data_IF_026006635026
#
_entry.id   IF_026006635026
#
_cell.length_a   1.000
_cell.length_b   1.000
_cell.length_c   1.000
_cell.angle_alpha   90.00
_cell.angle_beta   90.00
_cell.angle_gamma   90.00
#
_symmetry.space_group_name_H-M   'P 1'
#
loop_
_entity.id
_entity.type
_entity.pdbx_description
1 polymer ?
#
# COMPACT_ATOMS: atom_id res chain seq x y z
N UNK A 1 -1.00 7.65 -0.44
CA UNK A 1 -0.82 7.60 0.63
C UNK A 1 -1.24 8.93 1.55
N UNK A 2 -2.20 9.41 2.54
CA UNK A 2 -1.92 10.41 3.44
C UNK A 2 -2.01 10.28 4.77
N UNK A 3 -1.02 10.96 5.22
CA UNK A 3 -1.17 10.70 6.84
C UNK A 3 -1.01 12.33 7.58
N UNK A 4 -0.66 12.72 8.28
CA UNK A 4 -1.22 13.63 9.12
C UNK A 4 -0.32 15.02 8.54
N UNK A 5 1.09 14.41 8.73
CA UNK A 5 2.66 15.18 7.74
C UNK A 5 2.19 15.53 6.25
N UNK A 6 1.55 14.76 5.39
CA UNK A 6 1.92 14.74 4.30
C UNK A 6 1.15 14.02 3.39
N UNK A 7 1.10 14.03 1.86
CA UNK A 7 0.45 13.22 1.10
C UNK A 7 1.60 12.75 0.18
N UNK A 8 2.00 11.53 -0.13
CA UNK A 8 2.51 10.81 -0.58
C UNK A 8 2.22 9.59 -1.96
N UNK A 9 3.07 9.65 -2.96
CA UNK A 9 2.65 8.77 -4.11
C UNK A 9 3.46 7.40 -4.07
N UNK A 10 2.84 6.23 -3.73
CA UNK A 10 3.57 4.74 -3.87
C UNK A 10 3.21 4.39 -5.47
N UNK A 11 4.41 3.82 -5.88
CA UNK A 11 4.29 2.74 -7.14
C UNK A 11 3.77 1.22 -6.63
N UNK A 12 3.54 0.88 -5.92
CA UNK A 12 3.43 -0.46 -5.70
C UNK A 12 2.22 -0.44 -4.09
N UNK A 13 0.99 -1.67 -3.86
CA UNK A 13 0.48 -1.55 -2.90
C UNK A 13 1.76 -1.71 -1.47
N UNK A 14 2.21 -2.63 -1.84
CA UNK A 14 3.16 -2.41 -0.87
C UNK A 14 4.44 -1.42 -0.38
N UNK A 15 4.72 -0.54 -1.13
CA UNK A 15 5.07 0.82 -0.84
C UNK A 15 4.25 1.67 -0.60
N UNK A 16 2.82 1.57 -0.66
CA UNK A 16 1.97 2.56 0.02
C UNK A 16 1.55 1.74 1.36
N UNK A 17 2.15 0.91 1.72
CA UNK A 17 1.65 0.46 3.13
C UNK A 17 3.19 0.30 3.95
N UNK A 18 4.17 0.32 3.37
CA UNK A 18 5.59 0.89 3.68
C UNK A 18 5.43 2.21 4.61
N UNK A 19 4.73 3.15 3.67
CA UNK A 19 5.37 4.48 4.17
C UNK A 19 4.78 4.58 5.41
N UNK A 20 3.50 4.14 5.92
CA UNK A 20 2.57 4.71 7.39
C UNK A 20 3.63 3.84 8.36
N UNK A 21 4.52 2.88 7.65
CA UNK A 21 4.86 1.76 9.30
C UNK A 21 6.86 2.46 8.84
N UNK A 22 7.54 3.20 8.20
CA UNK A 22 8.81 3.66 8.42
C UNK A 22 8.43 5.14 9.13
N UNK A 23 7.31 5.55 8.65
CA UNK A 23 6.71 6.64 9.49
C UNK A 23 6.64 7.01 10.70
N UNK A 24 6.43 5.26 11.05
CA UNK A 24 5.53 5.31 12.26
C UNK A 24 4.24 6.27 12.75
N UNK A 25 3.43 6.47 11.51
CA UNK A 25 1.84 7.22 11.79
C UNK A 25 1.17 6.54 11.15
N UNK A 26 -0.15 6.85 11.10
CA UNK A 26 -1.25 6.79 11.25
C UNK A 26 -1.55 7.19 8.90
N UNK A 27 -2.22 6.16 8.22
CA UNK A 27 -2.44 6.72 7.20
C UNK A 27 -3.90 6.24 6.90
N UNK A 28 -4.02 7.16 5.45
CA UNK A 28 -5.03 6.50 4.83
C UNK A 28 -4.63 6.27 3.49
N UNK A 29 -4.59 5.06 3.08
CA UNK A 29 -4.19 4.58 1.35
C UNK A 29 -5.48 4.58 0.61
N UNK A 30 -5.28 5.22 -0.74
CA UNK A 30 -6.53 4.85 -1.05
C UNK A 30 -6.10 4.31 -2.62
N UNK A 31 -6.66 3.83 -3.58
CA UNK A 31 -6.13 2.93 -4.84
C UNK A 31 -7.70 2.77 -5.36
N UNK A 32 -7.35 1.57 -6.83
CA UNK A 32 -8.41 1.10 -7.46
C UNK A 32 -8.02 -0.54 -7.47
N UNK A 33 -8.80 -1.44 -7.56
CA UNK A 33 -8.31 -3.05 -8.17
C UNK A 33 -7.92 -3.01 -9.08
N UNK A 34 -7.21 -3.30 -9.45
CA UNK A 34 -6.57 -3.27 -11.31
C UNK A 34 -7.26 -3.92 -12.14
N UNK A 35 -8.24 -5.17 -11.94
CA UNK A 35 -8.89 -5.96 -12.37
C UNK A 35 -10.53 -5.17 -12.22
N UNK A 36 -10.90 -5.16 -11.29
CA UNK A 36 -12.23 -4.64 -11.60
C UNK A 36 -13.08 -2.66 -11.59
N UNK A 37 -11.60 -1.60 -11.39
CA UNK A 37 -11.54 -0.10 -11.50
C UNK A 37 -11.65 -0.03 -9.82
N UNK A 38 -12.58 -0.55 -9.34
CA UNK A 38 -13.36 -0.31 -8.05
C UNK A 38 -12.35 0.54 -7.00
N UNK A 39 -13.03 1.74 -6.17
CA UNK A 39 -11.83 2.09 -5.65
C UNK A 39 -12.04 1.22 -3.99
N UNK A 40 -10.62 1.34 -3.63
CA UNK A 40 -9.97 0.11 -2.18
C UNK A 40 -9.43 1.38 -1.66
N UNK A 41 -9.61 1.18 -0.17
CA UNK A 41 -9.57 2.40 0.57
C UNK A 41 -8.92 1.21 1.94
N UNK A 42 -7.63 1.65 2.33
CA UNK A 42 -7.18 1.04 3.28
C UNK A 42 -6.92 1.97 4.30
N UNK A 43 -6.47 1.69 5.82
CA UNK A 43 -6.00 2.33 6.89
C UNK A 43 -5.42 1.91 7.55
N UNK A 44 -4.13 2.48 8.19
CA UNK A 44 -3.46 1.83 8.92
C UNK A 44 -3.42 2.50 10.48
N UNK A 45 -3.91 1.95 11.70
CA UNK A 45 -4.30 2.64 12.71
C UNK A 45 -3.60 2.18 13.71
N UNK A 46 -2.40 3.02 14.30
CA UNK A 46 -1.38 2.07 15.74
C UNK A 46 -0.44 0.78 15.16
N UNK A 47 0.01 1.08 13.89
CA UNK A 47 0.91 -0.28 12.80
C UNK A 47 -0.18 -1.43 12.71
N UNK A 48 -1.68 -1.29 12.51
CA UNK A 48 -2.11 -1.94 12.03
C UNK A 48 -3.17 -1.90 10.47
N UNK A 49 -3.13 -2.23 9.92
CA UNK A 49 -4.12 -2.69 8.88
C UNK A 49 -5.67 -2.90 8.95
N UNK A 50 -6.50 -1.80 8.85
CA UNK A 50 -7.65 -1.69 9.38
C UNK A 50 -9.02 -0.88 8.49
N UNK A 51 -10.27 -1.64 8.05
CA UNK A 51 -11.32 -1.67 7.80
C UNK A 51 -11.52 -2.08 6.21
N UNK A 52 -10.66 -2.83 5.42
CA UNK A 52 -10.51 -3.48 4.41
C UNK A 52 -10.13 -4.90 4.62
N UNK A 53 -10.54 -5.37 3.55
CA UNK A 53 -10.37 -7.01 3.50
C UNK A 53 -9.54 -7.18 1.57
N UNK A 54 -8.85 -7.25 1.69
CA UNK A 54 -7.91 -8.12 0.18
C UNK A 54 -6.42 -8.69 -0.25
N UNK A 55 -6.37 -8.63 -1.17
CA UNK A 55 -5.00 -9.65 -1.25
C UNK A 55 -3.99 -8.68 -2.41
N UNK A 56 -2.62 -8.26 -1.93
CA UNK A 56 -1.41 -8.10 -2.64
C UNK A 56 -1.10 -8.82 -3.29
N UNK A 57 -0.77 -8.83 -4.40
CA UNK A 57 -0.07 -10.01 -5.34
C UNK A 57 1.21 -9.05 -5.86
N UNK A 58 1.90 -10.33 -5.65
CA UNK A 58 3.27 -10.16 -5.86
C UNK A 58 4.12 -10.80 -7.11
N UNK A 59 4.25 -10.04 -8.22
CA UNK A 59 4.70 -11.16 -9.54
C UNK A 59 5.90 -11.96 -9.60
N UNK A 60 6.72 -11.75 -8.41
CA UNK A 60 7.71 -12.51 -8.14
C UNK A 60 8.00 -12.65 -7.03
N UNK A 61 8.99 -13.64 -6.70
CA UNK A 61 9.30 -14.21 -4.83
C UNK A 61 9.66 -12.98 -4.27
N UNK A 62 9.98 -13.00 -3.17
CA UNK A 62 10.83 -12.03 -2.46
C UNK A 62 12.35 -11.38 -2.78
N UNK A 63 13.07 -12.94 -3.13
CA UNK A 63 14.62 -13.01 -3.33
C UNK A 63 14.41 -12.22 -5.08
N UNK A 64 13.75 -12.18 -5.35
CA UNK A 64 13.73 -11.75 -7.22
C UNK A 64 12.95 -10.19 -7.12
N UNK A 65 12.17 -9.51 -6.21
CA UNK A 65 11.39 -8.15 -6.09
C UNK A 65 12.59 -7.06 -6.86
N UNK A 66 13.70 -7.27 -7.09
CA UNK A 66 14.51 -5.73 -7.91
C UNK A 66 14.21 -6.29 -9.58
N UNK A 67 13.70 -7.12 -9.61
CA UNK A 67 13.24 -7.39 -11.48
C UNK A 67 12.16 -6.26 -11.72
N UNK A 68 11.32 -6.43 -10.54
CA UNK A 68 9.70 -5.81 -10.99
C UNK A 68 9.13 -5.15 -9.76
N UNK A 69 10.07 -4.40 -8.64
CA UNK A 69 9.30 -4.00 -7.22
C UNK A 69 8.29 -2.70 -8.21
N UNK A 70 8.25 -2.43 -8.88
CA UNK A 70 7.71 -1.03 -9.44
C UNK A 70 6.50 -1.03 -9.97
N UNK A 71 6.21 -2.47 -10.50
CA UNK A 71 5.11 -3.06 -11.22
C UNK A 71 3.94 -4.17 -10.01
N UNK A 72 4.64 -4.21 -8.59
CA UNK A 72 3.64 -4.69 -7.94
C UNK A 72 2.46 -4.03 -7.19
#
# INVERSE_FOLDING_TARGET
>A
VETPDGRYWANCAWDALAIPSLLTTDARVDTRCPVSGERVVLRVRDGEVVGAEGVIHFLVPPRRFWENVGFT
#
